data_IF_650654462868
#
_entry.id   IF_650654462868
#
_cell.length_a   1.000
_cell.length_b   1.000
_cell.length_c   1.000
_cell.angle_alpha   90.00
_cell.angle_beta   90.00
_cell.angle_gamma   90.00
#
_symmetry.space_group_name_H-M   'P 1'
#
loop_
_entity.id
_entity.type
_entity.pdbx_description
1 polymer ?
#
# COMPACT_ATOMS: atom_id res chain seq x y z
N UNK A 1 -16.05 24.92 -26.56
CA UNK A 1 -15.67 25.79 -25.29
C UNK A 1 -16.21 25.62 -24.21
N UNK A 2 -16.99 26.85 -24.56
CA UNK A 2 -17.95 27.08 -23.13
C UNK A 2 -18.46 25.58 -22.53
N UNK A 3 -19.01 24.81 -23.71
CA UNK A 3 -19.30 23.28 -22.83
C UNK A 3 -18.46 22.52 -22.13
N UNK A 4 -16.88 22.82 -22.77
CA UNK A 4 -15.81 21.62 -22.17
C UNK A 4 -15.59 22.56 -20.73
N UNK A 5 -15.74 24.09 -20.78
CA UNK A 5 -15.53 24.75 -19.14
C UNK A 5 -16.41 24.19 -18.08
N UNK A 6 -17.51 24.16 -18.38
CA UNK A 6 -18.95 23.79 -17.72
C UNK A 6 -18.78 22.63 -17.43
N UNK A 7 -18.42 21.79 -18.62
CA UNK A 7 -18.30 20.00 -17.88
C UNK A 7 -16.95 19.78 -16.74
N UNK A 8 -15.92 20.73 -17.36
CA UNK A 8 -14.72 20.91 -16.66
C UNK A 8 -14.93 20.94 -14.94
N UNK A 9 -15.71 22.00 -14.85
CA UNK A 9 -16.23 22.16 -13.54
C UNK A 9 -16.67 21.53 -12.87
N UNK A 10 -17.88 21.05 -13.48
CA UNK A 10 -18.91 20.39 -12.54
C UNK A 10 -18.26 19.14 -12.20
N UNK A 11 -17.45 18.76 -12.99
CA UNK A 11 -16.63 17.40 -12.90
C UNK A 11 -15.65 17.74 -11.41
N UNK A 12 -14.69 19.25 -11.44
CA UNK A 12 -14.21 19.58 -10.13
C UNK A 12 -14.63 19.59 -9.01
N UNK A 13 -15.59 19.58 -9.23
CA UNK A 13 -16.65 20.32 -7.61
C UNK A 13 -17.14 19.16 -7.00
N UNK A 14 -17.75 18.16 -7.92
CA UNK A 14 -18.02 16.74 -7.77
C UNK A 14 -17.00 15.61 -7.17
N UNK A 15 -16.03 15.28 -7.74
CA UNK A 15 -15.15 14.66 -7.70
C UNK A 15 -14.01 15.21 -5.96
N UNK A 16 -14.60 16.84 -6.34
CA UNK A 16 -13.39 17.52 -5.26
C UNK A 16 -11.85 17.43 -5.54
N UNK A 17 -11.62 17.06 -6.64
CA UNK A 17 -10.19 17.25 -7.08
C UNK A 17 -9.91 18.89 -7.16
N UNK A 18 -8.26 18.74 -7.15
CA UNK A 18 -7.72 19.93 -7.46
C UNK A 18 -7.32 20.29 -8.75
N UNK A 19 -7.27 21.34 -9.09
CA UNK A 19 -7.54 21.77 -11.15
C UNK A 19 -5.83 21.31 -11.28
N UNK A 20 -4.90 21.53 -10.06
CA UNK A 20 -3.14 20.80 -10.25
C UNK A 20 -3.21 19.59 -10.29
N UNK A 21 -4.11 18.75 -9.63
CA UNK A 21 -4.25 17.35 -9.50
C UNK A 21 -4.68 16.68 -11.45
N UNK A 22 -5.50 17.29 -11.74
CA UNK A 22 -6.48 17.25 -13.13
C UNK A 22 -5.29 17.38 -13.80
N UNK A 23 -4.39 19.09 -14.16
CA UNK A 23 -3.58 18.86 -14.82
C UNK A 23 -2.16 17.69 -14.65
N UNK A 24 -1.88 17.47 -13.65
CA UNK A 24 -0.88 16.19 -13.46
C UNK A 24 -1.36 14.89 -14.43
N UNK A 25 -2.93 14.46 -13.97
CA UNK A 25 -2.99 13.34 -14.13
C UNK A 25 -3.44 13.21 -15.99
N UNK A 26 -3.20 14.33 -16.49
CA UNK A 26 -3.27 14.04 -17.90
C UNK A 26 -2.99 14.48 -18.85
N UNK A 27 -1.23 15.11 -18.02
CA UNK A 27 -0.16 15.30 -18.58
C UNK A 27 -0.26 16.74 -19.23
N UNK A 28 -0.91 17.87 -19.04
CA UNK A 28 -1.09 19.05 -18.95
C UNK A 28 -0.62 19.84 -18.07
N UNK A 29 -0.41 21.41 -18.59
CA UNK A 29 0.26 22.59 -17.59
C UNK A 29 -1.03 23.32 -16.88
N UNK A 30 -0.32 23.68 -16.26
CA UNK A 30 -1.79 24.23 -14.95
C UNK A 30 -2.46 25.72 -15.55
N UNK A 31 -1.92 26.10 -16.39
CA UNK A 31 -2.36 26.85 -17.07
C UNK A 31 -3.04 26.68 -17.93
N UNK A 32 -3.07 25.45 -18.79
CA UNK A 32 -3.81 25.46 -20.08
C UNK A 32 -4.72 24.82 -19.35
N UNK A 33 -5.22 23.77 -17.99
CA UNK A 33 -6.13 23.78 -17.24
C UNK A 33 -7.40 25.25 -16.90
N UNK A 34 -6.35 25.86 -16.35
CA UNK A 34 -7.13 27.82 -15.86
C UNK A 34 -7.39 27.97 -17.21
N UNK A 35 -6.98 28.06 -18.60
CA UNK A 35 -6.88 28.52 -19.38
C UNK A 35 -8.75 27.87 -20.28
N UNK A 36 -8.74 26.79 -20.02
CA UNK A 36 -9.74 26.10 -20.22
C UNK A 36 -11.19 26.13 -19.67
N UNK A 37 -10.63 26.01 -18.49
CA UNK A 37 -11.70 26.89 -16.94
C UNK A 37 -12.29 28.15 -17.46
N UNK A 38 -11.22 29.17 -17.79
CA UNK A 38 -11.85 30.03 -18.38
C UNK A 38 -12.70 30.53 -19.75
N UNK A 39 -12.73 29.04 -20.32
CA UNK A 39 -12.93 29.08 -21.59
C UNK A 39 -12.44 30.28 -22.46
N UNK A 40 -10.81 30.55 -22.04
CA UNK A 40 -9.92 31.66 -23.19
C UNK A 40 -9.23 30.92 -24.07
N UNK A 41 -8.96 29.49 -23.73
CA UNK A 41 -8.20 28.56 -24.66
C UNK A 41 -8.24 28.15 -26.50
N UNK A 42 -7.33 28.72 -26.72
CA UNK A 42 -7.62 28.67 -28.18
C UNK A 42 -6.75 28.04 -29.23
N UNK A 43 -6.06 27.01 -28.57
CA UNK A 43 -4.89 26.24 -28.72
C UNK A 43 -5.81 24.67 -29.38
N UNK A 44 -5.07 23.30 -28.92
CA UNK A 44 -6.02 22.20 -29.71
C UNK A 44 -7.38 21.88 -28.89
N UNK A 45 -8.45 22.54 -29.26
CA UNK A 45 -9.91 22.63 -28.42
C UNK A 45 -10.01 20.98 -28.32
N UNK A 46 -9.75 20.62 -29.58
CA UNK A 46 -10.42 18.77 -29.84
C UNK A 46 -9.70 17.43 -29.15
N UNK A 47 -7.88 17.77 -29.30
CA UNK A 47 -7.36 17.13 -27.81
C UNK A 47 -7.61 17.35 -26.63
N UNK A 48 -7.73 18.59 -26.33
CA UNK A 48 -7.82 18.40 -24.57
C UNK A 48 -9.04 18.44 -24.56
N UNK A 49 -10.51 18.14 -25.19
CA UNK A 49 -11.78 18.59 -24.62
C UNK A 49 -11.42 16.31 -24.63
N UNK A 50 -11.12 15.75 -25.59
CA UNK A 50 -11.26 13.90 -25.53
C UNK A 50 -9.96 13.71 -24.66
N UNK A 51 -8.99 14.26 -24.19
CA UNK A 51 -8.43 13.73 -22.94
C UNK A 51 -9.43 14.14 -21.53
N UNK A 52 -9.84 15.40 -21.23
CA UNK A 52 -10.52 15.46 -20.18
C UNK A 52 -11.34 14.40 -20.02
N UNK A 53 -12.23 14.44 -21.63
CA UNK A 53 -13.70 13.53 -21.20
C UNK A 53 -13.15 11.99 -21.38
N UNK A 54 -12.28 11.45 -21.72
CA UNK A 54 -11.76 10.47 -21.36
C UNK A 54 -11.00 9.82 -19.86
N UNK A 55 -10.35 11.02 -19.28
CA UNK A 55 -10.42 10.89 -17.62
C UNK A 55 -11.95 11.31 -17.11
N UNK A 56 -12.52 12.30 -17.56
CA UNK A 56 -13.88 12.28 -16.75
C UNK A 56 -14.86 10.79 -16.26
N UNK A 57 -14.39 10.26 -17.88
CA UNK A 57 -15.24 9.36 -18.04
C UNK A 57 -14.72 7.92 -16.67
N UNK A 58 -13.09 7.77 -17.21
CA UNK A 58 -12.82 7.02 -16.05
C UNK A 58 -12.87 7.03 -14.91
N UNK A 59 -13.08 8.40 -14.12
CA UNK A 59 -12.77 8.76 -12.88
C UNK A 59 -14.65 8.46 -12.69
N UNK A 60 -15.62 8.62 -13.33
CA UNK A 60 -16.94 8.35 -13.29
C UNK A 60 -17.00 6.87 -12.66
N UNK A 61 -16.32 6.10 -13.81
CA UNK A 61 -16.14 4.50 -13.80
C UNK A 61 -15.58 4.09 -12.61
N UNK A 62 -14.80 4.74 -12.07
CA UNK A 62 -13.89 4.41 -11.09
C UNK A 62 -14.54 4.37 -9.43
N UNK A 63 -15.70 5.79 -9.81
CA UNK A 63 -16.92 6.40 -8.86
C UNK A 63 -18.46 5.55 -8.40
N UNK A 64 -18.41 5.09 -9.80
CA UNK A 64 -19.73 4.59 -9.97
C UNK A 64 -19.74 2.93 -9.62
N UNK A 65 -18.52 2.19 -9.84
CA UNK A 65 -17.82 1.09 -9.23
C UNK A 65 -18.17 1.98 -7.78
N UNK A 66 -19.44 1.49 -7.46
CA UNK A 66 -19.25 1.15 -5.97
C UNK A 66 -18.73 -0.60 -5.90
N UNK A 67 -17.50 -0.22 -5.08
CA UNK A 67 -16.17 -1.26 -5.07
C UNK A 67 -17.45 -2.86 -5.31
N UNK A 68 -17.23 -3.19 -6.59
CA UNK A 68 -18.46 -4.43 -6.96
C UNK A 68 -17.84 -5.16 -5.43
N UNK A 69 -18.36 -6.00 -4.44
CA UNK A 69 -17.84 -6.88 -3.88
C UNK A 69 -18.30 -7.97 -4.53
N UNK A 70 -16.48 -7.89 -5.04
CA UNK A 70 -16.42 -9.45 -5.49
C UNK A 70 -16.59 -10.04 -3.97
N UNK A 71 -17.77 -10.79 -4.03
CA UNK A 71 -17.66 -11.96 -2.96
C UNK A 71 -16.34 -12.38 -3.02
N UNK A 72 -15.57 -11.71 -2.39
CA UNK A 72 -14.42 -12.97 -1.63
C UNK A 72 -14.38 -14.44 -1.36
N UNK A 73 -14.01 -15.05 -2.94
CA UNK A 73 -14.00 -16.29 -2.39
C UNK A 73 -13.32 -16.64 -1.36
N UNK A 74 -13.79 -17.21 -0.29
CA UNK A 74 -13.31 -17.78 0.84
C UNK A 74 -13.01 -19.16 0.57
N UNK A 75 -11.71 -19.03 -0.05
CA UNK A 75 -11.01 -20.50 -0.39
C UNK A 75 -10.57 -21.31 0.81
N UNK A 76 -10.13 -22.39 0.88
CA UNK A 76 -9.89 -23.08 1.88
C UNK A 76 -7.97 -22.27 2.32
N UNK A 77 -7.30 -21.82 1.29
CA UNK A 77 -6.41 -21.33 1.59
C UNK A 77 -6.10 -19.68 2.09
N UNK A 78 -7.65 -19.23 1.70
CA UNK A 78 -7.73 -17.96 2.31
C UNK A 78 -8.18 -18.46 4.08
N UNK A 79 -8.80 -19.44 4.21
CA UNK A 79 -9.08 -19.85 5.15
C UNK A 79 -8.29 -20.46 6.68
N UNK A 80 -7.50 -20.97 5.84
CA UNK A 80 -6.36 -21.71 6.57
C UNK A 80 -4.68 -20.54 6.93
N UNK A 81 -4.86 -19.93 5.75
CA UNK A 81 -3.74 -18.45 5.86
C UNK A 81 -4.42 -17.34 7.10
N UNK A 82 -5.77 -17.10 6.99
CA UNK A 82 -6.15 -16.25 8.03
C UNK A 82 -6.56 -16.80 9.44
N UNK A 83 -6.68 -17.75 9.26
CA UNK A 83 -6.35 -18.90 10.81
C UNK A 83 -4.90 -18.72 11.56
N UNK A 84 -4.48 -18.99 10.51
CA UNK A 84 -2.80 -18.76 10.94
C UNK A 84 -2.24 -17.43 11.59
N UNK A 85 -2.72 -16.77 10.65
CA UNK A 85 -2.43 -15.11 10.57
C UNK A 85 -3.06 -14.81 12.45
N UNK A 86 -4.64 -15.49 12.22
CA UNK A 86 -4.74 -14.99 13.64
C UNK A 86 -4.61 -15.48 15.25
N UNK A 87 -3.83 -16.59 15.27
CA UNK A 87 -3.21 -17.45 16.26
C UNK A 87 -1.89 -16.68 16.26
N UNK A 88 -1.42 -16.52 15.20
CA UNK A 88 -0.07 -15.69 15.38
C UNK A 88 -0.19 -14.02 15.92
N UNK A 89 -1.28 -13.72 16.17
CA UNK A 89 -1.45 -12.30 16.65
C UNK A 89 -1.82 -12.53 17.92
N UNK A 90 -2.79 -13.68 18.24
CA UNK A 90 -3.27 -13.80 19.72
C UNK A 90 -2.35 -14.45 20.49
N UNK A 91 -1.49 -15.20 20.40
CA UNK A 91 0.27 -15.60 20.80
C UNK A 91 0.95 -14.45 20.54
N UNK A 92 1.36 -13.98 20.16
CA UNK A 92 2.48 -12.48 19.60
C UNK A 92 3.40 -13.41 18.87
N UNK A 93 3.46 -14.37 17.78
CA UNK A 93 4.30 -15.14 17.49
C UNK A 93 4.94 -15.00 15.91
N UNK A 94 5.68 -15.87 15.67
CA UNK A 94 6.16 -15.72 14.16
C UNK A 94 5.20 -16.57 13.01
N UNK A 95 4.58 -15.89 12.27
CA UNK A 95 3.76 -16.66 10.82
C UNK A 95 4.64 -16.76 9.82
N UNK A 96 4.88 -17.75 9.20
CA UNK A 96 4.98 -17.86 7.59
C UNK A 96 3.87 -18.27 7.05
N UNK A 97 3.26 -17.40 5.95
CA UNK A 97 2.51 -17.88 4.79
C UNK A 97 3.50 -17.64 3.55
N UNK A 98 3.17 -19.07 2.95
CA UNK A 98 3.89 -18.98 1.95
C UNK A 98 3.03 -20.04 0.93
N UNK A 99 3.16 -19.58 -0.48
CA UNK A 99 2.50 -20.28 -2.02
C UNK A 99 3.02 -20.05 -2.70
N UNK A 100 2.53 -20.28 -3.96
CA UNK A 100 3.07 -19.98 -5.64
C UNK A 100 2.20 -18.99 -5.82
N UNK A 101 3.08 -17.73 -6.93
CA UNK A 101 2.72 -16.55 -6.99
C UNK A 101 0.65 -16.55 -7.21
N UNK A 102 -0.20 -15.50 -7.35
CA UNK A 102 -0.58 -15.58 -7.91
C UNK A 102 -1.96 -15.98 -7.26
N UNK A 103 -1.85 -16.63 -5.68
CA UNK A 103 -2.29 -17.74 -5.04
C UNK A 103 -3.41 -16.77 -4.36
N UNK A 104 -3.26 -15.34 -4.42
CA UNK A 104 -4.16 -14.23 -3.73
C UNK A 104 -3.78 -13.53 -2.23
N UNK A 105 -2.59 -14.20 -1.57
CA UNK A 105 -1.40 -13.92 -0.53
C UNK A 105 -2.25 -12.55 -0.37
N UNK A 106 -1.49 -11.47 -1.26
CA UNK A 106 -1.79 -9.89 -1.07
C UNK A 106 -3.41 -9.80 -0.86
N UNK A 107 -4.32 -10.76 -1.32
CA UNK A 107 -5.69 -9.84 -1.24
C UNK A 107 -6.10 -10.98 -0.05
N UNK A 108 -5.36 -11.90 0.94
CA UNK A 108 -5.75 -12.33 1.98
C UNK A 108 -5.07 -11.48 3.32
N UNK A 109 -4.31 -10.83 2.97
CA UNK A 109 -3.23 -9.71 3.69
C UNK A 109 -4.14 -8.45 3.97
N UNK A 110 -4.86 -8.15 2.56
CA UNK A 110 -5.53 -6.70 2.30
C UNK A 110 -6.93 -6.73 3.18
N UNK A 111 -7.97 -8.35 2.99
CA UNK A 111 -8.48 -8.77 3.95
C UNK A 111 -8.71 -8.45 5.18
N UNK A 112 -7.73 -9.15 6.45
CA UNK A 112 -7.14 -9.47 7.00
C UNK A 112 -6.78 -8.30 7.93
N UNK A 113 -6.07 -6.82 7.48
CA UNK A 113 -6.32 -6.07 7.76
C UNK A 113 -7.11 -5.20 7.87
N UNK A 114 -8.01 -4.93 7.18
CA UNK A 114 -9.34 -3.99 7.23
C UNK A 114 -10.02 -4.16 8.52
N UNK A 115 -9.73 -5.55 9.63
CA UNK A 115 -10.39 -5.11 10.71
C UNK A 115 -10.04 -4.76 11.55
N UNK A 116 -8.32 -4.70 11.47
CA UNK A 116 -7.26 -4.54 12.15
C UNK A 116 -6.32 -3.49 11.73
N UNK A 117 -6.87 -2.10 12.53
CA UNK A 117 -6.14 -0.96 12.01
C UNK A 117 -4.34 -0.31 12.85
N UNK A 118 -4.32 -1.89 13.63
CA UNK A 118 -2.89 -1.55 13.90
C UNK A 118 -2.05 -2.30 13.13
N UNK A 119 -2.49 -3.44 11.95
CA UNK A 119 -1.85 -3.52 11.58
C UNK A 119 -1.00 -2.52 10.87
N UNK A 120 0.62 -3.11 10.58
CA UNK A 120 1.35 -2.24 9.48
C UNK A 120 1.48 -3.19 8.44
N UNK A 121 1.58 -3.09 7.49
CA UNK A 121 1.95 -4.05 6.16
C UNK A 121 3.19 -3.02 5.22
N UNK A 122 4.31 -3.81 5.08
CA UNK A 122 5.11 -3.70 4.20
C UNK A 122 5.58 -4.70 2.87
N UNK A 123 5.46 -4.08 1.76
CA UNK A 123 6.15 -5.01 0.85
C UNK A 123 6.84 -4.79 -0.06
N UNK A 124 7.89 -6.19 0.06
CA UNK A 124 9.23 -6.17 0.30
C UNK A 124 9.65 -6.32 -1.23
N UNK A 125 10.98 -5.54 -2.02
CA UNK A 125 11.30 -5.60 -3.05
C UNK A 125 12.46 -6.04 -3.25
N UNK A 126 13.07 -6.34 -4.50
CA UNK A 126 14.52 -6.73 -4.46
C UNK A 126 15.53 -5.38 -4.33
N UNK A 127 15.04 -4.40 -4.28
CA UNK A 127 16.02 -3.46 -3.66
C UNK A 127 15.79 -2.84 -2.29
N UNK A 128 14.94 -3.46 -1.50
CA UNK A 128 15.07 -3.79 -0.08
C UNK A 128 15.76 -4.43 0.86
N UNK A 129 17.02 -3.02 1.35
CA UNK A 129 17.84 -3.67 1.65
C UNK A 129 17.55 -3.45 3.46
N UNK A 130 18.16 -3.90 4.43
CA UNK A 130 18.05 -3.67 5.57
C UNK A 130 17.75 -2.22 6.03
N UNK A 131 18.45 -1.23 5.51
CA UNK A 131 18.63 0.13 6.05
C UNK A 131 17.29 0.79 5.36
N UNK A 132 16.28 0.27 4.35
CA UNK A 132 15.38 0.54 3.48
C UNK A 132 14.19 0.21 4.47
N UNK A 133 13.91 -0.62 4.89
CA UNK A 133 13.72 -1.95 5.47
C UNK A 133 12.83 -1.21 7.14
N UNK A 134 14.32 -1.04 7.53
CA UNK A 134 13.98 0.13 8.73
C UNK A 134 13.19 1.50 8.62
N UNK A 135 13.98 2.28 7.30
CA UNK A 135 13.44 3.65 7.37
C UNK A 135 11.77 3.75 6.74
N UNK A 136 11.36 2.24 5.96
CA UNK A 136 9.77 2.09 5.86
C UNK A 136 9.23 1.79 7.43
N UNK A 137 9.41 1.11 7.63
CA UNK A 137 9.03 0.38 9.35
C UNK A 137 8.80 2.68 10.23
N UNK A 138 9.89 3.10 10.51
CA UNK A 138 10.16 4.26 11.12
C UNK A 138 9.38 4.96 10.22
N UNK A 139 9.08 5.01 9.04
CA UNK A 139 7.79 5.79 8.69
C UNK A 139 6.45 5.68 8.32
N UNK A 140 6.12 4.18 8.38
CA UNK A 140 4.55 3.64 8.56
C UNK A 140 4.43 3.65 10.12
N UNK A 141 5.59 3.90 11.21
CA UNK A 141 5.26 4.10 12.99
C UNK A 141 5.17 5.55 12.80
N UNK A 142 5.34 6.44 12.25
CA UNK A 142 5.69 7.91 12.48
C UNK A 142 6.79 8.05 13.35
N UNK A 143 8.00 7.42 13.84
CA UNK A 143 8.95 7.92 15.05
C UNK A 143 9.83 8.17 14.31
N UNK A 144 10.78 8.76 14.31
CA UNK A 144 12.23 9.22 14.34
C UNK A 144 13.43 8.47 15.06
N UNK A 145 14.52 8.39 14.85
CA UNK A 145 15.69 7.75 15.06
C UNK A 145 16.94 8.19 14.32
N UNK A 146 17.99 7.79 14.74
CA UNK A 146 19.04 7.94 14.35
C UNK A 146 19.11 7.45 12.87
N UNK A 147 20.94 7.79 12.63
CA UNK A 147 20.69 7.27 11.25
C UNK A 147 20.91 5.80 10.85
N UNK A 148 21.65 5.62 11.94
CA UNK A 148 22.52 4.25 11.60
C UNK A 148 21.48 3.15 12.14
N UNK A 149 22.01 2.34 11.17
CA UNK A 149 20.68 0.47 11.47
C UNK A 149 20.18 0.37 13.08
N UNK A 150 21.28 0.07 13.54
CA UNK A 150 21.19 -0.83 15.07
C UNK A 150 20.58 0.27 15.93
N UNK A 151 20.84 1.37 16.21
CA UNK A 151 19.57 2.80 16.51
C UNK A 151 18.01 2.69 15.98
N UNK A 152 17.88 2.71 14.92
CA UNK A 152 16.37 2.26 14.04
C UNK A 152 15.87 1.07 14.22
N UNK A 153 16.88 0.14 14.78
CA UNK A 153 15.87 -1.68 15.08
C UNK A 153 15.50 -0.82 16.67
N UNK A 154 16.48 -0.51 17.88
CA UNK A 154 16.20 -0.25 18.76
C UNK A 154 15.25 0.78 18.88
N UNK A 155 14.88 1.82 18.44
CA UNK A 155 13.92 2.70 18.38
C UNK A 155 12.27 1.87 18.02
N UNK A 156 12.64 1.05 16.87
CA UNK A 156 11.52 0.19 16.72
C UNK A 156 11.01 -0.44 17.21
N UNK A 157 11.55 -1.12 18.00
CA UNK A 157 11.29 -1.97 19.06
C UNK A 157 10.91 -1.82 20.35
N UNK A 158 11.91 -0.70 20.89
CA UNK A 158 11.12 -0.04 21.94
C UNK A 158 9.44 0.71 21.85
N UNK A 159 9.44 1.06 20.42
CA UNK A 159 8.01 1.70 20.06
C UNK A 159 6.98 0.80 19.84
N UNK A 160 7.54 -0.41 19.38
CA UNK A 160 6.16 -1.74 19.36
C UNK A 160 6.36 -2.46 20.66
N UNK A 161 6.87 -2.08 21.22
CA UNK A 161 6.91 -2.95 22.90
C UNK A 161 5.46 -2.16 23.72
N UNK A 162 5.14 -1.00 23.50
CA UNK A 162 4.34 -0.46 24.21
C UNK A 162 2.95 0.19 23.36
N UNK A 163 3.14 -0.31 22.14
CA UNK A 163 2.27 -0.07 21.16
C UNK A 163 1.56 -1.54 20.52
N UNK A 164 0.65 -1.92 20.75
CA UNK A 164 0.27 -3.29 20.57
C UNK A 164 0.18 -2.79 18.73
N UNK A 165 0.66 -3.61 18.05
CA UNK A 165 0.80 -3.58 16.72
C UNK A 165 1.46 -4.93 15.91
N UNK A 166 0.37 -5.43 14.61
CA UNK A 166 0.77 -6.29 14.11
C UNK A 166 1.99 -5.90 12.48
N UNK A 167 2.65 -6.38 12.69
CA UNK A 167 4.06 -6.48 11.57
C UNK A 167 3.69 -7.52 10.85
N UNK A 168 3.35 -7.04 9.27
CA UNK A 168 2.90 -8.33 8.09
C UNK A 168 4.08 -7.40 7.20
N UNK A 169 4.86 -8.24 6.23
CA UNK A 169 5.79 -8.36 5.33
C UNK A 169 5.38 -8.91 4.13
N UNK A 170 4.53 -8.41 3.19
CA UNK A 170 4.57 -9.25 1.86
C UNK A 170 5.77 -8.89 1.17
N UNK A 171 6.00 -10.10 0.10
CA UNK A 171 6.76 -10.50 -0.96
C UNK A 171 8.04 -10.58 -0.02
N UNK A 172 8.26 -11.01 0.87
CA UNK A 172 9.63 -11.14 2.00
C UNK A 172 10.25 -12.17 1.29
N UNK A 173 10.09 -13.01 0.29
CA UNK A 173 11.52 -13.81 -0.20
C UNK A 173 12.62 -12.35 -1.23
N UNK A 174 11.88 -11.47 -1.06
CA UNK A 174 13.11 -10.33 -1.46
C UNK A 174 14.11 -9.86 -0.18
N UNK A 175 13.43 -9.89 0.74
CA UNK A 175 14.36 -9.58 1.94
C UNK A 175 15.96 -10.31 1.91
N UNK A 176 16.91 -9.72 2.20
CA UNK A 176 18.30 -10.23 2.33
C UNK A 176 17.94 -11.06 3.62
N UNK A 177 18.57 -12.34 4.21
CA UNK A 177 18.50 -13.00 5.05
C UNK A 177 18.62 -11.73 6.72
N UNK A 178 19.72 -10.77 6.43
CA UNK A 178 19.61 -9.92 7.48
C UNK A 178 18.68 -9.23 7.86
N UNK A 179 17.91 -8.63 6.87
CA UNK A 179 16.71 -8.18 6.78
C UNK A 179 15.50 -8.58 7.85
N UNK A 180 15.68 -10.05 7.63
CA UNK A 180 14.61 -11.11 7.78
C UNK A 180 15.30 -11.11 9.45
N UNK A 181 16.32 -11.44 10.14
CA UNK A 181 16.54 -11.67 11.28
C UNK A 181 16.58 -10.35 11.70
N UNK A 182 16.56 -9.09 11.52
CA UNK A 182 16.76 -7.82 12.18
C UNK A 182 14.85 -7.62 12.61
N UNK A 183 14.04 -8.62 11.23
CA UNK A 183 12.44 -8.25 11.92
C UNK A 183 12.46 -9.41 12.88
N UNK A 184 13.07 -10.23 12.86
CA UNK A 184 12.71 -11.71 13.84
C UNK A 184 13.08 -10.54 15.40
N UNK A 185 14.32 -10.00 15.67
CA UNK A 185 14.94 -9.79 16.48
C UNK A 185 13.82 -8.78 16.81
N UNK A 186 13.14 -7.48 16.01
CA UNK A 186 12.04 -6.28 16.55
C UNK A 186 11.39 -7.20 17.49
N UNK A 187 10.63 -8.30 16.36
CA UNK A 187 9.38 -8.86 16.86
C UNK A 187 9.61 -9.50 18.49
N UNK A 188 11.20 -10.39 18.92
CA UNK A 188 11.19 -10.90 20.02
C UNK A 188 11.45 -9.77 21.23
N UNK A 189 12.34 -8.53 20.82
CA UNK A 189 12.24 -7.37 21.98
C UNK A 189 11.21 -6.72 22.21
N UNK A 190 9.92 -6.54 21.16
CA UNK A 190 8.91 -5.76 21.16
C UNK A 190 7.50 -6.98 22.00
N UNK A 191 7.47 -8.06 21.40
CA UNK A 191 6.58 -9.62 22.01
C UNK A 191 5.11 -8.88 20.82
N UNK A 192 5.43 -8.37 19.75
CA UNK A 192 4.68 -8.63 18.58
C UNK A 192 4.29 -9.40 17.59
N UNK A 193 3.27 -9.69 17.17
CA UNK A 193 2.90 -10.71 16.13
C UNK A 193 3.92 -10.10 14.74
N UNK A 194 4.59 -11.16 14.41
CA UNK A 194 5.04 -10.58 12.98
C UNK A 194 4.58 -12.05 12.01
N UNK A 195 4.20 -11.33 10.77
CA UNK A 195 3.77 -12.39 9.41
C UNK A 195 4.35 -12.20 8.11
N UNK A 196 5.30 -13.38 8.07
CA UNK A 196 6.08 -13.44 6.78
C UNK A 196 5.45 -13.77 5.82
N UNK A 197 5.05 -13.20 4.54
CA UNK A 197 4.30 -13.38 3.28
C UNK A 197 5.25 -13.64 2.46
N UNK A 198 5.16 -14.47 1.48
CA UNK A 198 5.77 -15.13 0.24
C UNK A 198 5.67 -16.18 -0.59
N UNK A 199 6.61 -16.61 -1.18
CA UNK A 199 6.77 -17.92 -2.62
C UNK A 199 7.45 -18.71 -1.57
N UNK A 200 7.25 -19.97 -2.07
CA UNK A 200 8.28 -21.19 -1.80
C UNK A 200 9.71 -20.70 -1.09
N UNK A 201 10.35 -20.04 -2.04
CA UNK A 201 11.63 -18.89 -1.70
C UNK A 201 12.32 -18.62 -0.67
N UNK A 202 11.02 -18.07 0.45
CA UNK A 202 11.12 -17.74 1.45
C UNK A 202 11.25 -18.60 2.03
N UNK A 203 10.26 -20.00 2.08
CA UNK A 203 10.71 -20.92 3.16
C UNK A 203 12.25 -21.73 3.19
N UNK A 204 12.94 -21.74 1.78
CA UNK A 204 14.18 -22.00 1.48
C UNK A 204 14.98 -21.15 2.36
N UNK A 205 15.09 -19.96 2.39
CA UNK A 205 15.51 -19.15 2.66
C UNK A 205 15.85 -18.88 4.32
N UNK A 206 14.70 -19.45 5.07
CA UNK A 206 14.79 -19.57 6.76
C UNK A 206 14.93 -20.60 7.26
N UNK A 207 15.05 -22.12 6.35
CA UNK A 207 15.47 -23.21 6.39
C UNK A 207 16.87 -23.70 6.25
N UNK A 208 17.47 -22.48 5.43
CA UNK A 208 18.89 -22.84 5.35
C UNK A 208 19.45 -24.09 3.94
#
# INVERSE_FOLDING_TARGET
MQELSKELECFLEQSGMKPSALARAIGASASLISQIKSASYKGDVALWSKKIRDFIANHKDKQNEKPKKEQLFRSRDFSMATFVMSEAVNEKEIALIFGEAGTGKTTIINEFIKTRPQSILIEATCHTSVGVMLDELLNALKIEANSNNASKLKAIARFLKTNEKILIVDEAEYLPLKALEDLRRIADFARVPLILVGTEILYKNLMG
#
